data_IF_897714980801
#
_entry.id   IF_897714980801
#
_cell.length_a   1.000
_cell.length_b   1.000
_cell.length_c   1.000
_cell.angle_alpha   90.00
_cell.angle_beta   90.00
_cell.angle_gamma   90.00
#
_symmetry.space_group_name_H-M   'P 1'
#
loop_
_entity.id
_entity.type
_entity.pdbx_description
1 polymer ?
#
# COMPACT_ATOMS: atom_id res chain seq x y z
N UNK A 1 16.41 16.06 53.78
CA UNK A 1 15.38 14.88 52.76
C UNK A 1 15.62 15.33 51.40
N UNK A 2 15.53 14.51 50.68
CA UNK A 2 14.64 14.37 49.08
C UNK A 2 14.02 13.21 48.81
N UNK A 3 12.56 13.45 48.44
CA UNK A 3 11.57 12.61 48.19
C UNK A 3 11.84 13.03 46.97
N UNK A 4 11.99 11.38 46.49
CA UNK A 4 12.55 11.27 44.31
C UNK A 4 11.37 10.24 44.26
N UNK A 5 10.60 10.62 43.61
CA UNK A 5 9.51 10.10 43.01
C UNK A 5 8.92 8.40 42.61
N UNK A 6 7.97 8.62 43.28
CA UNK A 6 7.68 6.72 42.99
C UNK A 6 6.71 6.79 41.92
N UNK A 7 6.81 7.71 40.84
CA UNK A 7 5.69 7.61 39.77
C UNK A 7 6.22 7.97 38.16
N UNK A 8 6.80 6.28 38.24
CA UNK A 8 6.90 6.11 36.71
C UNK A 8 7.19 4.94 36.45
N UNK A 9 6.79 3.82 37.04
CA UNK A 9 6.79 2.42 36.67
C UNK A 9 5.29 1.88 36.51
N UNK A 10 4.10 2.63 36.63
CA UNK A 10 2.91 2.38 36.32
C UNK A 10 2.69 2.28 34.89
N UNK A 11 3.16 3.58 34.52
CA UNK A 11 2.92 3.67 32.74
C UNK A 11 3.67 2.50 32.00
N UNK A 12 4.62 2.11 32.08
CA UNK A 12 5.37 1.51 31.09
C UNK A 12 4.57 0.04 30.93
N UNK A 13 4.00 -0.70 32.44
CA UNK A 13 3.28 -1.93 32.22
C UNK A 13 1.69 -2.02 31.12
N UNK A 14 1.59 -0.59 31.48
CA UNK A 14 0.61 -0.37 30.59
C UNK A 14 0.84 -0.62 28.88
N UNK A 15 1.95 -0.48 28.32
CA UNK A 15 2.33 -0.61 27.03
C UNK A 15 2.75 -1.83 26.80
N UNK A 16 3.24 -2.60 27.81
CA UNK A 16 3.30 -4.22 27.54
C UNK A 16 2.50 -4.84 27.16
N UNK A 17 0.83 -4.91 27.69
CA UNK A 17 0.15 -5.73 27.72
C UNK A 17 -0.50 -4.63 26.22
N UNK A 18 -0.74 -3.94 25.66
CA UNK A 18 -0.41 -3.16 24.12
C UNK A 18 -0.10 -3.74 23.32
N UNK A 19 1.01 -4.38 23.83
CA UNK A 19 2.04 -4.98 22.83
C UNK A 19 1.43 -6.72 22.38
N UNK A 20 0.94 -7.01 23.48
CA UNK A 20 0.48 -8.60 23.68
C UNK A 20 -0.86 -8.90 23.21
N UNK A 21 -1.66 -8.35 22.35
CA UNK A 21 -2.78 -8.57 22.07
C UNK A 21 -3.17 -8.88 20.31
N UNK A 22 -1.61 -9.54 19.75
CA UNK A 22 -1.96 -10.26 18.37
C UNK A 22 -1.32 -11.68 18.74
N UNK A 23 -2.55 -12.15 19.08
CA UNK A 23 -2.83 -13.36 17.93
C UNK A 23 -3.39 -14.90 18.80
N UNK A 24 -4.88 -14.73 18.86
CA UNK A 24 -5.82 -15.62 19.53
C UNK A 24 -7.24 -14.84 18.70
N UNK A 25 -7.68 -15.58 17.25
CA UNK A 25 -8.54 -15.58 16.91
C UNK A 25 -8.76 -16.91 15.97
N UNK A 26 -8.76 -18.12 16.32
CA UNK A 26 -9.38 -18.98 15.68
C UNK A 26 -10.50 -18.25 14.78
N UNK A 27 -10.26 -18.55 13.18
CA UNK A 27 -11.76 -18.71 11.93
C UNK A 27 -10.69 -19.61 11.11
N UNK A 28 -11.75 -20.95 10.78
CA UNK A 28 -11.28 -21.48 10.12
C UNK A 28 -11.17 -21.12 8.14
N UNK A 29 -11.12 -22.44 7.74
CA UNK A 29 -10.77 -21.93 6.31
C UNK A 29 -9.59 -21.47 5.66
N UNK A 30 -8.63 -22.18 4.57
CA UNK A 30 -8.80 -23.57 3.88
C UNK A 30 -7.53 -24.10 4.05
N UNK A 31 -8.06 -25.52 3.60
CA UNK A 31 -6.61 -26.27 3.52
C UNK A 31 -6.03 -26.22 2.16
N UNK A 32 -4.81 -26.71 2.14
CA UNK A 32 -3.46 -26.91 1.05
C UNK A 32 -2.73 -25.64 0.52
N UNK A 33 -2.11 -25.63 0.85
CA UNK A 33 -1.25 -24.27 0.43
C UNK A 33 0.28 -24.80 1.00
N UNK A 34 1.68 -24.47 0.25
CA UNK A 34 2.91 -24.76 0.71
C UNK A 34 3.14 -23.80 2.05
N UNK A 35 3.85 -24.31 3.06
CA UNK A 35 4.11 -23.95 4.36
C UNK A 35 4.76 -21.85 4.04
N UNK A 36 4.44 -21.37 4.92
CA UNK A 36 4.63 -19.73 4.78
C UNK A 36 5.86 -19.28 4.61
N UNK A 37 5.99 -18.58 2.99
CA UNK A 37 7.02 -17.79 2.46
C UNK A 37 6.71 -16.91 3.18
N UNK A 38 8.31 -16.89 4.67
CA UNK A 38 8.36 -15.81 5.58
C UNK A 38 9.11 -14.43 4.42
N UNK A 39 9.29 -14.35 3.44
CA UNK A 39 9.46 -13.47 2.25
C UNK A 39 8.54 -12.23 1.86
N UNK A 40 6.83 -12.49 2.16
CA UNK A 40 6.04 -11.73 1.50
C UNK A 40 4.95 -11.08 2.87
N UNK A 41 4.94 -10.13 2.87
CA UNK A 41 4.40 -8.79 3.50
C UNK A 41 2.89 -8.39 2.66
N UNK A 42 1.36 -9.32 3.39
CA UNK A 42 0.39 -8.38 2.28
C UNK A 42 0.00 -7.08 2.77
N UNK A 43 -0.37 -6.14 1.76
CA UNK A 43 -1.37 -4.98 1.63
C UNK A 43 -2.18 -5.06 1.04
N UNK A 44 -2.94 -4.23 1.73
CA UNK A 44 -4.37 -4.25 0.84
C UNK A 44 -4.40 -2.47 0.54
N UNK A 45 -5.07 -2.64 -0.61
CA UNK A 45 -5.62 -1.60 -1.14
C UNK A 45 -7.01 -1.10 -1.67
N UNK A 46 -8.14 0.15 -0.84
CA UNK A 46 -9.40 0.06 -0.80
C UNK A 46 -9.21 1.22 -1.98
N UNK A 47 -9.94 1.22 -2.97
CA UNK A 47 -10.20 2.06 -3.89
C UNK A 47 -11.36 2.46 -4.12
N UNK A 48 -12.37 3.48 -3.50
CA UNK A 48 -13.56 4.33 -3.86
C UNK A 48 -13.22 5.12 -5.42
N UNK A 49 -13.56 4.86 -6.56
CA UNK A 49 -13.91 5.71 -7.69
C UNK A 49 -15.23 6.09 -7.39
N UNK A 50 -15.64 7.76 -7.84
CA UNK A 50 -16.43 8.68 -7.67
C UNK A 50 -16.50 9.27 -9.15
N UNK A 51 -18.12 9.43 -9.60
CA UNK A 51 -18.72 9.69 -10.66
C UNK A 51 -19.21 10.71 -10.33
N UNK A 52 -19.37 11.82 -10.46
CA UNK A 52 -20.57 13.01 -10.24
C UNK A 52 -20.44 14.17 -11.61
N UNK A 53 -21.80 14.89 -11.57
CA UNK A 53 -21.70 16.05 -12.26
C UNK A 53 -21.81 17.58 -10.83
N UNK A 54 -20.92 18.20 -11.15
CA UNK A 54 -20.58 19.44 -10.02
C UNK A 54 -21.77 20.46 -10.29
N UNK A 55 -21.47 20.93 -9.25
CA UNK A 55 -22.29 22.33 -8.95
C UNK A 55 -21.73 23.27 -7.76
N UNK A 56 -21.51 24.68 -7.99
CA UNK A 56 -21.54 25.65 -7.11
C UNK A 56 -21.91 25.67 -6.14
N UNK A 57 -21.97 25.55 -4.65
CA UNK A 57 -22.80 25.44 -3.73
C UNK A 57 -23.59 26.40 -3.28
N UNK A 58 -23.09 27.60 -3.25
CA UNK A 58 -23.84 29.12 -3.31
C UNK A 58 -24.86 28.87 -3.92
N UNK A 59 -24.39 29.21 -5.35
CA UNK A 59 -25.64 29.25 -6.44
C UNK A 59 -26.35 28.40 -6.67
N UNK A 60 -26.49 27.05 -6.84
CA UNK A 60 -26.31 26.18 -7.25
C UNK A 60 -26.65 25.56 -8.21
N UNK A 61 -26.09 26.81 -8.98
CA UNK A 61 -25.69 26.34 -10.75
C UNK A 61 -24.81 25.22 -11.07
N UNK A 62 -24.59 24.28 -12.49
CA UNK A 62 -23.95 23.66 -12.03
C UNK A 62 -22.61 24.73 -12.80
N UNK A 63 -21.00 23.63 -12.48
CA UNK A 63 -19.94 24.02 -12.82
C UNK A 63 -20.20 24.22 -14.54
N UNK A 64 -19.24 25.37 -14.93
CA UNK A 64 -19.38 25.60 -15.95
C UNK A 64 -17.86 24.89 -16.95
N UNK A 65 -18.45 24.48 -18.19
CA UNK A 65 -17.25 23.85 -18.17
C UNK A 65 -15.92 25.31 -18.85
N UNK A 66 -14.62 24.54 -19.04
CA UNK A 66 -13.25 25.71 -19.06
C UNK A 66 -12.81 24.68 -19.91
N UNK A 67 -12.30 24.78 -20.86
CA UNK A 67 -11.20 23.64 -21.47
C UNK A 67 -10.14 24.08 -21.34
N UNK A 68 -9.30 25.06 -20.36
CA UNK A 68 -8.20 24.83 -19.43
C UNK A 68 -8.56 23.90 -18.83
N UNK A 69 -9.45 23.17 -18.65
CA UNK A 69 -9.80 21.77 -17.20
C UNK A 69 -9.12 20.77 -17.62
N UNK A 70 -8.32 20.52 -19.55
CA UNK A 70 -7.74 19.66 -20.20
C UNK A 70 -6.15 19.53 -19.46
N UNK A 71 -5.90 20.42 -19.60
CA UNK A 71 -4.46 20.58 -18.80
C UNK A 71 -4.21 20.90 -17.35
N UNK A 72 -3.25 19.36 -16.90
CA UNK A 72 -3.79 19.82 -15.62
C UNK A 72 -2.07 20.80 -14.63
N UNK A 73 -1.58 21.29 -15.82
CA UNK A 73 -0.84 22.30 -15.45
C UNK A 73 -1.42 23.30 -15.09
N UNK A 74 -2.86 23.96 -15.28
CA UNK A 74 -3.69 25.09 -15.24
C UNK A 74 -4.38 25.06 -14.22
N UNK A 75 -4.08 26.61 -13.90
CA UNK A 75 -3.98 26.88 -12.04
C UNK A 75 -6.03 26.64 -11.82
N UNK A 76 -6.99 26.63 -12.75
CA UNK A 76 -8.31 26.07 -13.39
C UNK A 76 -8.69 25.11 -12.70
N UNK A 77 -7.44 23.74 -13.33
CA UNK A 77 -7.70 22.26 -13.11
C UNK A 77 -7.29 21.91 -11.41
N UNK A 78 -6.16 23.30 -10.80
CA UNK A 78 -5.92 22.54 -9.67
C UNK A 78 -6.51 23.21 -8.42
N UNK A 79 -7.23 24.28 -8.86
CA UNK A 79 -8.36 24.89 -7.78
C UNK A 79 -9.73 23.93 -7.90
N UNK A 80 -10.35 23.68 -9.40
CA UNK A 80 -10.90 22.83 -9.09
C UNK A 80 -11.03 21.06 -8.44
N UNK A 81 -10.00 20.68 -8.87
CA UNK A 81 -9.25 19.43 -8.13
C UNK A 81 -9.18 19.57 -6.79
N UNK A 82 -8.79 20.35 -6.14
CA UNK A 82 -8.39 20.99 -4.36
C UNK A 82 -10.28 21.02 -4.12
N UNK A 83 -11.25 21.65 -4.47
CA UNK A 83 -12.43 21.95 -4.15
C UNK A 83 -13.00 20.15 -4.16
N UNK A 84 -12.98 19.69 -5.49
CA UNK A 84 -13.54 18.35 -5.39
C UNK A 84 -12.75 17.54 -4.61
N UNK A 85 -11.47 17.03 -4.39
CA UNK A 85 -11.32 16.60 -3.30
C UNK A 85 -11.56 17.11 -2.18
N UNK A 86 -11.61 18.10 -1.62
CA UNK A 86 -12.41 18.99 -0.61
C UNK A 86 -13.74 18.26 -0.52
N UNK A 87 -14.19 17.70 -1.28
CA UNK A 87 -15.94 17.43 -1.22
C UNK A 87 -15.75 15.79 -0.58
N UNK A 88 -15.32 15.44 -1.61
CA UNK A 88 -15.38 13.76 -1.62
C UNK A 88 -14.34 12.91 -0.13
N UNK A 89 -13.02 13.45 -0.32
CA UNK A 89 -12.53 12.63 0.64
C UNK A 89 -12.71 12.78 1.92
N UNK A 90 -13.12 13.82 2.87
CA UNK A 90 -13.15 13.44 3.88
C UNK A 90 -14.88 12.91 4.18
N UNK A 91 -15.46 12.82 3.05
CA UNK A 91 -17.03 12.15 2.88
C UNK A 91 -16.56 10.49 3.23
N UNK A 92 -15.92 10.08 1.71
CA UNK A 92 -15.19 8.81 2.11
C UNK A 92 -14.72 8.20 3.09
N UNK A 93 -13.71 9.10 3.69
CA UNK A 93 -13.08 8.69 4.98
C UNK A 93 -13.77 8.35 5.88
N UNK A 94 -14.52 9.57 6.47
CA UNK A 94 -15.90 9.28 7.32
C UNK A 94 -16.75 7.92 7.32
N UNK A 95 -16.60 7.34 6.14
CA UNK A 95 -17.50 6.38 5.86
C UNK A 95 -16.18 4.80 5.58
N UNK A 96 -15.49 4.91 5.73
CA UNK A 96 -14.47 3.47 5.71
C UNK A 96 -14.21 3.41 7.21
N UNK A 97 -13.58 2.42 7.17
CA UNK A 97 -12.94 1.84 8.78
C UNK A 97 -11.95 2.95 9.44
N UNK A 98 -12.02 3.32 10.64
CA UNK A 98 -10.69 4.11 11.16
C UNK A 98 -9.63 3.60 11.34
N UNK A 99 -9.26 2.04 11.04
CA UNK A 99 -7.88 1.99 10.93
C UNK A 99 -7.22 2.06 9.55
N UNK A 100 -7.55 2.20 8.73
CA UNK A 100 -6.91 3.00 7.87
C UNK A 100 -6.34 4.26 7.40
N UNK A 101 -5.69 4.66 6.60
CA UNK A 101 -4.88 5.93 6.12
C UNK A 101 -6.10 6.87 6.17
N UNK A 102 -5.66 8.06 6.28
CA UNK A 102 -6.29 9.51 5.96
C UNK A 102 -6.81 9.08 4.09
N UNK A 103 -6.50 8.29 3.72
CA UNK A 103 -6.58 8.04 2.66
C UNK A 103 -6.39 9.27 1.40
N UNK A 104 -5.87 9.47 0.02
CA UNK A 104 -5.58 9.75 -0.94
C UNK A 104 -5.93 10.26 -2.22
N UNK A 105 -6.72 11.45 -2.74
CA UNK A 105 -7.06 11.87 -3.96
C UNK A 105 -6.40 11.58 -5.08
N UNK A 106 -6.81 10.64 -5.74
CA UNK A 106 -5.67 10.42 -7.36
C UNK A 106 -6.84 10.13 -8.36
N UNK A 107 -6.18 10.55 -9.51
CA UNK A 107 -6.73 10.00 -10.57
C UNK A 107 -8.20 11.22 -10.96
N UNK A 108 -8.01 12.27 -10.79
CA UNK A 108 -8.99 12.96 -11.00
C UNK A 108 -9.28 13.23 -12.04
N UNK A 109 -10.19 13.32 -13.18
CA UNK A 109 -10.49 14.15 -14.23
C UNK A 109 -11.66 14.77 -14.61
N UNK A 110 -11.40 15.59 -15.48
CA UNK A 110 -12.69 16.70 -15.46
C UNK A 110 -13.35 16.13 -17.20
N UNK A 111 -14.37 16.31 -16.89
CA UNK A 111 -15.28 15.83 -18.65
C UNK A 111 -16.24 16.77 -18.65
N UNK A 112 -16.17 17.11 -20.16
CA UNK A 112 -17.32 18.13 -20.46
C UNK A 112 -18.60 17.08 -20.62
N UNK A 113 -19.82 17.38 -19.67
CA UNK A 113 -21.05 16.92 -19.68
C UNK A 113 -21.84 18.14 -20.14
N UNK A 114 -22.46 17.29 -21.96
CA UNK A 114 -23.32 17.91 -22.66
C UNK A 114 -24.72 17.94 -22.38
N UNK A 115 -25.37 18.84 -21.88
CA UNK A 115 -26.13 18.64 -21.77
C UNK A 115 -27.48 19.89 -22.50
N UNK A 116 -28.13 19.74 -22.71
CA UNK A 116 -29.28 20.72 -23.61
C UNK A 116 -29.02 22.30 -23.62
N UNK A 117 -27.94 22.62 -22.80
CA UNK A 117 -27.71 24.14 -22.76
C UNK A 117 -26.05 24.13 -23.44
N UNK A 118 -25.66 24.99 -24.42
CA UNK A 118 -24.40 25.77 -24.89
C UNK A 118 -23.55 25.44 -24.02
N UNK A 119 -23.36 25.98 -22.95
CA UNK A 119 -22.19 26.34 -21.90
C UNK A 119 -21.57 24.45 -21.53
N UNK A 120 -22.09 23.52 -21.53
CA UNK A 120 -21.72 22.59 -21.17
C UNK A 120 -21.64 22.56 -19.65
N UNK A 121 -21.15 21.50 -18.41
CA UNK A 121 -21.16 21.10 -17.33
C UNK A 121 -19.75 20.76 -17.11
N UNK A 122 -19.34 21.24 -15.79
CA UNK A 122 -18.12 19.98 -15.42
C UNK A 122 -18.69 18.71 -14.98
N UNK A 123 -18.33 17.38 -15.43
CA UNK A 123 -18.50 16.08 -14.77
C UNK A 123 -17.03 15.92 -13.94
N UNK A 124 -16.53 15.53 -13.00
CA UNK A 124 -15.37 14.84 -12.16
C UNK A 124 -15.60 13.68 -12.37
N UNK A 125 -14.70 12.53 -12.60
CA UNK A 125 -14.09 11.42 -12.34
C UNK A 125 -13.21 11.63 -11.02
N UNK A 126 -12.85 10.74 -9.84
CA UNK A 126 -11.76 10.47 -8.97
C UNK A 126 -11.77 9.47 -7.97
N UNK A 127 -10.72 8.92 -7.85
CA UNK A 127 -10.13 7.71 -7.05
C UNK A 127 -9.62 7.98 -5.34
N UNK A 128 -10.39 7.72 -4.69
CA UNK A 128 -10.13 7.54 -3.29
C UNK A 128 -8.82 6.76 -2.89
N UNK A 129 -7.95 6.59 -2.54
CA UNK A 129 -7.53 5.30 -2.00
C UNK A 129 -6.68 5.74 -0.73
N UNK A 130 -7.00 3.92 0.08
CA UNK A 130 -6.57 4.16 1.27
C UNK A 130 -5.61 2.37 1.63
N UNK A 131 -4.66 2.79 1.79
CA UNK A 131 -3.63 1.40 2.31
C UNK A 131 -3.90 1.44 3.49
N UNK A 132 -3.93 -0.57 3.78
CA UNK A 132 -3.83 -1.05 4.72
C UNK A 132 -2.51 -1.84 4.89
N UNK A 133 -1.72 -2.01 5.56
CA UNK A 133 -0.62 -3.17 5.94
C UNK A 133 -0.57 -4.34 6.16
N UNK A 134 -1.86 -4.62 6.47
CA UNK A 134 -2.99 -5.86 7.02
C UNK A 134 -3.57 -6.23 6.10
N UNK A 135 -4.89 -6.24 6.28
CA UNK A 135 -6.33 -6.23 5.44
C UNK A 135 -7.32 -5.85 5.89
N UNK A 136 -7.96 -5.14 4.29
CA UNK A 136 -8.89 -4.52 4.59
C UNK A 136 -10.27 -5.73 4.50
N UNK A 137 -11.12 -5.92 5.65
CA UNK A 137 -12.02 -6.78 6.04
C UNK A 137 -13.12 -5.92 5.83
N UNK A 138 -13.61 -5.14 4.57
CA UNK A 138 -14.20 -4.14 4.55
C UNK A 138 -14.99 -4.66 2.75
N UNK A 139 -16.13 -5.22 2.87
CA UNK A 139 -17.15 -5.78 1.76
C UNK A 139 -17.32 -4.43 1.18
N UNK A 140 -17.07 -4.43 -0.06
CA UNK A 140 -16.93 -3.01 -1.40
C UNK A 140 -18.39 -2.93 -1.47
N UNK A 141 -19.74 -3.84 -1.76
CA UNK A 141 -20.90 -3.11 -1.94
C UNK A 141 -21.90 -2.97 -0.28
N UNK A 142 -21.13 -3.42 0.35
CA UNK A 142 -21.86 -2.45 1.76
C UNK A 142 -21.21 -0.86 1.85
N UNK A 143 -19.78 -1.14 1.64
CA UNK A 143 -19.17 0.41 1.64
C UNK A 143 -19.81 1.12 0.86
N UNK A 144 -20.39 0.60 -0.83
CA UNK A 144 -20.78 1.08 -1.76
C UNK A 144 -22.39 1.88 -1.55
N UNK A 145 -22.83 0.86 -0.92
CA UNK A 145 -24.47 1.22 -0.10
C UNK A 145 -24.51 2.29 0.49
N UNK A 146 -23.43 2.21 1.57
CA UNK A 146 -23.22 3.15 2.29
C UNK A 146 -23.29 4.54 2.19
N UNK A 147 -21.92 4.59 1.64
CA UNK A 147 -21.94 5.88 0.38
C UNK A 147 -23.03 6.33 -0.32
N UNK A 148 -23.63 6.23 -1.13
CA UNK A 148 -25.15 6.33 -1.36
C UNK A 148 -26.27 6.72 -0.86
N UNK A 149 -26.03 6.05 0.28
CA UNK A 149 -27.20 6.77 1.36
C UNK A 149 -26.62 7.58 2.17
N UNK A 150 -25.35 7.67 2.15
CA UNK A 150 -25.08 8.69 3.85
C UNK A 150 -24.76 10.04 2.52
N UNK A 151 -24.76 10.08 1.44
CA UNK A 151 -24.28 11.43 0.50
C UNK A 151 -25.30 12.10 0.60
N UNK A 152 -26.64 11.82 0.56
CA UNK A 152 -28.02 12.61 1.06
C UNK A 152 -27.76 13.39 1.53
N UNK A 153 -27.22 13.10 2.83
CA UNK A 153 -27.27 14.06 3.50
C UNK A 153 -25.35 14.94 3.96
N UNK A 154 -25.01 14.74 3.16
CA UNK A 154 -23.55 15.47 3.10
C UNK A 154 -23.58 17.03 3.06
N UNK A 155 -23.07 17.36 4.52
CA UNK A 155 -22.36 18.63 4.40
C UNK A 155 -20.64 18.76 4.49
N UNK A 156 -20.65 19.44 3.81
CA UNK A 156 -19.06 19.75 3.14
C UNK A 156 -18.60 20.83 3.18
N UNK A 157 -17.02 21.33 3.48
CA UNK A 157 -16.96 22.65 3.71
C UNK A 157 -16.37 22.74 2.24
N UNK A 158 -16.40 22.22 1.14
CA UNK A 158 -15.83 22.56 -0.20
C UNK A 158 -17.06 23.46 -0.99
N UNK A 159 -16.82 24.67 -1.69
CA UNK A 159 -17.68 25.59 -2.20
C UNK A 159 -18.14 24.49 -3.60
N UNK A 160 -18.09 23.36 -3.38
CA UNK A 160 -18.96 22.34 -4.74
C UNK A 160 -20.04 21.94 -3.92
N UNK A 161 -20.61 21.40 -4.57
CA UNK A 161 -22.01 20.15 -4.50
C UNK A 161 -21.65 19.41 -5.61
N UNK A 162 -22.37 18.09 -5.37
CA UNK A 162 -22.22 17.15 -6.57
C UNK A 162 -23.90 16.33 -6.53
N UNK A 163 -24.20 16.34 -7.85
CA UNK A 163 -25.48 15.96 -8.27
C UNK A 163 -25.19 14.01 -8.79
N UNK A 164 -26.04 13.42 -7.54
CA UNK A 164 -25.86 12.13 -8.42
C UNK A 164 -25.01 10.99 -8.24
N UNK A 165 -23.80 11.62 -7.02
CA UNK A 165 -22.32 10.59 -7.29
C UNK A 165 -22.81 9.30 -7.73
N UNK A 166 -21.77 8.68 -8.29
CA UNK A 166 -22.27 6.92 -8.57
C UNK A 166 -20.62 6.64 -7.96
N UNK A 167 -20.66 5.59 -6.97
CA UNK A 167 -19.72 4.95 -6.37
C UNK A 167 -19.20 3.75 -6.81
N UNK A 168 -18.01 3.16 -7.36
CA UNK A 168 -17.46 1.69 -7.46
C UNK A 168 -16.13 1.77 -6.30
N UNK A 169 -16.57 0.88 -5.41
CA UNK A 169 -15.56 0.17 -4.55
C UNK A 169 -14.79 -1.15 -4.62
N UNK A 170 -13.48 -0.95 -4.52
CA UNK A 170 -12.63 -2.14 -4.72
C UNK A 170 -11.85 -2.03 -3.74
N UNK A 171 -11.36 -3.42 -3.56
CA UNK A 171 -10.41 -4.51 -2.24
C UNK A 171 -9.52 -4.42 -3.45
N UNK A 172 -7.88 -4.67 -3.35
CA UNK A 172 -6.83 -5.01 -4.40
C UNK A 172 -5.44 -5.57 -2.82
N UNK A 173 -5.74 -6.83 -2.95
CA UNK A 173 -4.35 -7.35 -2.18
C UNK A 173 -2.98 -6.80 -3.34
N UNK A 174 -1.93 -6.61 -2.59
CA UNK A 174 -0.52 -6.63 -3.01
C UNK A 174 0.34 -7.52 -2.26
N UNK A 175 1.19 -8.13 -3.07
CA UNK A 175 1.95 -9.11 -2.57
C UNK A 175 3.46 -8.00 -2.14
N UNK A 176 3.59 -7.55 -1.04
CA UNK A 176 5.21 -6.75 -0.93
C UNK A 176 6.06 -7.69 -0.39
N UNK A 177 7.52 -8.26 -1.56
CA UNK A 177 8.64 -8.91 -1.44
C UNK A 177 9.43 -7.88 -0.01
N UNK A 178 9.71 -8.84 0.91
CA UNK A 178 10.56 -8.63 1.86
C UNK A 178 12.05 -8.67 1.41
N UNK A 179 12.82 -7.75 1.65
CA UNK A 179 13.87 -7.40 0.66
C UNK A 179 14.74 -8.50 1.97
N UNK A 180 15.57 -9.62 1.54
CA UNK A 180 16.18 -9.84 2.87
C UNK A 180 17.16 -9.18 3.55
N UNK A 181 16.91 -9.83 4.91
CA UNK A 181 17.86 -9.25 5.99
C UNK A 181 19.36 -9.46 5.40
N UNK A 182 20.02 -8.12 5.26
CA UNK A 182 21.45 -7.92 5.25
C UNK A 182 22.32 -9.02 6.60
N UNK A 183 22.40 -10.33 6.36
CA UNK A 183 23.35 -10.88 7.61
C UNK A 183 24.44 -10.37 7.67
N UNK A 184 25.07 -9.59 8.61
CA UNK A 184 26.17 -9.38 9.02
C UNK A 184 26.77 -10.90 9.31
N UNK A 185 27.93 -11.17 8.60
CA UNK A 185 28.55 -12.43 8.79
C UNK A 185 29.11 -12.54 10.49
N UNK A 186 28.87 -13.95 11.21
CA UNK A 186 29.67 -13.74 12.37
C UNK A 186 30.63 -13.66 13.04
N UNK A 187 31.47 -12.86 13.74
CA UNK A 187 32.68 -12.28 13.98
C UNK A 187 33.67 -13.57 13.54
N UNK A 188 34.62 -13.70 12.48
CA UNK A 188 35.65 -14.10 12.88
C UNK A 188 36.73 -14.86 14.00
N UNK A 189 36.13 -15.66 14.92
CA UNK A 189 37.13 -15.45 16.12
C UNK A 189 38.37 -16.58 15.30
N UNK A 190 39.45 -15.64 16.26
CA UNK A 190 40.66 -16.09 15.85
C UNK A 190 40.88 -17.42 16.23
N UNK A 191 41.06 -18.70 15.17
CA UNK A 191 42.26 -20.30 16.20
C UNK A 191 42.96 -19.85 16.70
N UNK A 192 42.85 -19.93 18.36
CA UNK A 192 43.97 -19.59 19.30
C UNK A 192 44.57 -21.30 19.30
N UNK A 193 45.88 -21.37 18.58
CA UNK A 193 46.61 -22.70 18.61
C UNK A 193 46.89 -22.48 20.12
N UNK A 194 46.71 -23.73 20.74
CA UNK A 194 47.27 -24.19 21.89
C UNK A 194 48.08 -25.32 21.28
N UNK A 195 49.60 -25.29 21.22
CA UNK A 195 50.24 -26.10 21.15
C UNK A 195 50.35 -27.31 22.54
N UNK A 196 49.93 -28.27 22.75
CA UNK A 196 50.00 -29.18 22.97
C UNK A 196 50.54 -30.59 22.64
N UNK A 197 52.14 -30.42 22.76
CA UNK A 197 52.77 -31.85 22.50
C UNK A 197 52.29 -32.70 23.67
N UNK A 198 51.85 -33.94 23.01
CA UNK A 198 52.10 -35.47 23.87
C UNK A 198 52.85 -36.22 22.77
N UNK A 199 53.42 -36.51 22.88
CA UNK A 199 54.28 -38.14 22.06
C UNK A 199 53.47 -39.19 22.51
N UNK A 200 53.32 -39.83 21.65
CA UNK A 200 53.24 -41.51 21.42
C UNK A 200 53.15 -42.22 20.65
N UNK A 201 54.39 -42.87 19.70
CA UNK A 201 54.20 -43.38 18.58
C UNK A 201 53.38 -44.51 18.93
N UNK A 202 52.71 -44.62 17.40
CA UNK A 202 52.84 -45.99 16.89
C UNK A 202 52.07 -46.01 15.47
N UNK A 203 52.59 -47.11 14.14
CA UNK A 203 53.01 -47.37 13.13
C UNK A 203 51.01 -47.00 12.39
N UNK A 204 51.01 -46.91 11.25
CA UNK A 204 50.06 -47.60 10.22
C UNK A 204 50.20 -46.94 9.06
N UNK A 205 50.74 -46.85 8.18
CA UNK A 205 50.56 -46.94 6.69
C UNK A 205 49.44 -45.92 6.11
N UNK A 206 50.43 -44.85 5.36
CA UNK A 206 49.68 -44.41 4.00
C UNK A 206 48.63 -44.43 3.31
N UNK A 207 47.98 -43.61 2.95
CA UNK A 207 47.55 -43.38 1.44
C UNK A 207 47.22 -41.83 1.46
N UNK A 208 47.68 -41.41 0.37
CA UNK A 208 48.06 -40.03 -0.24
C UNK A 208 46.75 -39.89 -1.58
N UNK A 209 46.16 -38.71 -1.46
CA UNK A 209 45.07 -38.38 -2.16
C UNK A 209 45.01 -38.96 -3.40
N UNK A 210 44.26 -38.58 -4.33
CA UNK A 210 44.52 -37.29 -5.28
C UNK A 210 42.85 -36.58 -5.40
N UNK A 211 42.82 -35.38 -5.49
CA UNK A 211 41.91 -34.33 -6.37
C UNK A 211 41.87 -34.70 -7.41
N UNK A 212 40.50 -34.31 -8.34
CA UNK A 212 40.68 -34.37 -9.70
C UNK A 212 39.56 -33.32 -10.11
N UNK A 213 39.85 -32.60 -10.96
CA UNK A 213 39.13 -31.47 -11.63
C UNK A 213 38.27 -32.20 -12.82
N UNK A 214 37.57 -30.84 -12.83
CA UNK A 214 37.19 -30.77 -14.76
C UNK A 214 36.08 -29.39 -14.34
N UNK A 215 36.32 -28.51 -14.59
CA UNK A 215 35.50 -27.39 -15.07
C UNK A 215 35.62 -27.40 -16.99
N UNK A 216 34.82 -27.52 -17.40
CA UNK A 216 34.86 -27.33 -18.97
C UNK A 216 33.95 -26.32 -19.70
N UNK A 217 34.53 -25.19 -19.52
CA UNK A 217 34.08 -24.62 -20.82
C UNK A 217 34.30 -24.69 -21.95
N UNK A 218 33.67 -24.33 -23.12
CA UNK A 218 33.70 -23.92 -24.52
C UNK A 218 32.56 -24.02 -25.19
N UNK A 219 31.68 -22.54 -25.62
CA UNK A 219 32.22 -22.30 -26.99
C UNK A 219 31.42 -22.92 -27.95
N UNK A 220 30.75 -22.99 -28.91
CA UNK A 220 30.43 -21.55 -29.41
C UNK A 220 29.78 -21.41 -30.91
N UNK A 221 28.78 -20.28 -31.09
CA UNK A 221 28.87 -20.19 -32.61
C UNK A 221 27.51 -20.39 -33.08
N UNK A 222 26.58 -19.70 -33.78
CA UNK A 222 26.85 -18.71 -34.74
C UNK A 222 25.38 -18.09 -35.51
N UNK A 223 24.95 -16.57 -34.95
CA UNK A 223 25.14 -15.71 -36.33
C UNK A 223 24.41 -15.93 -37.17
N UNK A 224 23.52 -15.34 -37.81
CA UNK A 224 22.86 -14.73 -39.07
C UNK A 224 21.32 -13.79 -39.05
N UNK A 225 21.74 -12.26 -38.33
CA UNK A 225 21.52 -11.56 -39.31
C UNK A 225 20.73 -12.11 -40.82
N UNK A 226 19.99 -11.09 -41.14
CA UNK A 226 19.34 -9.71 -41.99
C UNK A 226 18.14 -9.75 -41.91
N UNK A 227 17.75 -8.52 -41.39
CA UNK A 227 17.26 -6.79 -42.52
C UNK A 227 16.00 -6.93 -43.34
N UNK A 228 15.58 -5.85 -43.14
CA UNK A 228 14.67 -4.80 -43.84
C UNK A 228 13.10 -5.56 -44.58
N UNK A 229 12.14 -4.26 -45.03
CA UNK A 229 12.23 -3.02 -45.02
C UNK A 229 11.36 -2.28 -43.96
#
# INVERSE_FOLDING_TARGET
>A
MRIINLVNISTVLLLINLLQTKSQANGEDTKNGIPDDPGLTKSTELKVEVQALLKDKGTNMRVKWNENLLDDTKPEYHKLLGEACKLFLPFVKKNVLPSQDDGECKDVTFTKYVDSTKDGAVNVKLTITFKDSVAINQKPMDLKLKLENDFKNLQSESTLKATKPTFTVKVEKHLIPISKPQTTPPPTTAKNDASKKDDDDNDGEDSKAPIDTSAMTASGSKKRRSRQR
#
